data_IF_306304501414
#
_entry.id   IF_306304501414
#
_cell.length_a   1.000
_cell.length_b   1.000
_cell.length_c   1.000
_cell.angle_alpha   90.00
_cell.angle_beta   90.00
_cell.angle_gamma   90.00
#
_symmetry.space_group_name_H-M   'P 1'
#
loop_
_entity.id
_entity.type
_entity.pdbx_description
1 polymer ?
#
# COMPACT_ATOMS: atom_id res chain seq x y z
N UNK A 1 -8.55 -18.29 -0.01
CA UNK A 1 -9.74 -18.77 -0.30
C UNK A 1 -10.70 -17.48 -1.37
N UNK A 2 -10.14 -16.44 -1.09
CA UNK A 2 -10.41 -15.49 -2.08
C UNK A 2 -10.06 -15.32 -3.24
N UNK A 3 -8.68 -15.43 -3.49
CA UNK A 3 -7.70 -15.11 -4.76
C UNK A 3 -7.29 -16.73 -5.34
N UNK A 4 -8.41 -17.44 -4.87
CA UNK A 4 -8.20 -19.21 -5.34
C UNK A 4 -8.04 -19.63 -7.04
N UNK A 5 -9.23 -18.60 -7.74
CA UNK A 5 -8.89 -18.27 -9.14
C UNK A 5 -8.06 -16.90 -10.14
N UNK A 6 -7.49 -16.60 -8.84
CA UNK A 6 -7.43 -15.43 -9.56
C UNK A 6 -5.57 -15.08 -10.00
N UNK A 7 -5.55 -14.12 -10.60
CA UNK A 7 -3.95 -13.77 -11.02
C UNK A 7 -3.02 -14.26 -10.37
N UNK A 8 -1.76 -14.42 -10.74
CA UNK A 8 -0.67 -14.51 -9.68
C UNK A 8 -0.07 -13.25 -9.14
N UNK A 9 0.23 -12.89 -8.15
CA UNK A 9 0.46 -11.22 -7.65
C UNK A 9 1.62 -11.54 -6.96
N UNK A 10 2.22 -10.69 -8.09
CA UNK A 10 3.78 -10.23 -7.09
C UNK A 10 4.01 -8.88 -6.85
N UNK A 11 4.99 -8.37 -5.51
CA UNK A 11 5.05 -7.00 -5.37
C UNK A 11 6.56 -6.69 -5.20
N UNK A 12 6.90 -5.51 -5.66
CA UNK A 12 8.02 -5.10 -6.00
C UNK A 12 8.33 -4.12 -5.67
N UNK A 13 9.32 -3.88 -4.78
CA UNK A 13 9.24 -2.43 -4.12
C UNK A 13 10.40 -1.71 -3.73
N UNK A 14 12.04 -2.80 -3.77
CA UNK A 14 13.08 -2.97 -3.40
C UNK A 14 13.81 -2.30 -5.09
N UNK A 15 14.21 -1.12 -4.61
CA UNK A 15 15.51 -0.86 -5.18
C UNK A 15 16.68 -1.50 -6.25
N UNK A 16 17.35 -1.91 -4.86
CA UNK A 16 17.80 -3.57 -5.51
C UNK A 16 17.29 -4.50 -6.88
N UNK A 17 17.91 -4.78 -7.92
CA UNK A 17 17.74 -5.19 -9.07
C UNK A 17 17.61 -6.62 -9.21
N UNK A 18 18.26 -7.51 -8.18
CA UNK A 18 17.68 -9.00 -7.53
C UNK A 18 15.97 -8.99 -7.39
N UNK A 19 15.31 -8.29 -7.02
CA UNK A 19 14.11 -8.25 -7.16
C UNK A 19 13.50 -8.02 -7.89
N UNK A 20 13.56 -7.05 -8.97
CA UNK A 20 13.11 -7.28 -10.12
C UNK A 20 13.36 -8.17 -11.06
N UNK A 21 14.29 -9.28 -11.27
CA UNK A 21 14.98 -9.92 -11.77
C UNK A 21 14.75 -11.48 -11.23
N UNK A 22 14.50 -11.64 -10.00
CA UNK A 22 14.37 -13.11 -9.58
C UNK A 22 12.54 -12.92 -9.83
N UNK A 23 12.06 -11.61 -9.57
CA UNK A 23 10.21 -12.11 -9.49
C UNK A 23 9.72 -12.19 -11.63
N UNK A 24 10.84 -11.69 -12.69
CA UNK A 24 10.62 -11.59 -14.02
C UNK A 24 11.15 -13.03 -14.52
N UNK A 25 11.76 -13.97 -13.71
CA UNK A 25 12.45 -15.09 -14.30
C UNK A 25 11.66 -15.98 -13.99
N UNK A 26 10.65 -16.10 -13.45
CA UNK A 26 9.33 -17.01 -13.18
C UNK A 26 8.21 -16.36 -14.24
N UNK A 27 7.93 -15.37 -14.67
CA UNK A 27 7.13 -14.70 -15.37
C UNK A 27 7.07 -15.25 -17.09
N UNK A 28 6.23 -14.65 -17.86
CA UNK A 28 5.98 -14.90 -19.23
C UNK A 28 5.43 -13.41 -19.70
N UNK A 29 5.93 -13.06 -20.64
CA UNK A 29 5.62 -11.48 -21.07
C UNK A 29 4.45 -11.80 -21.36
N UNK A 30 3.87 -12.24 -22.39
CA UNK A 30 2.66 -12.56 -22.75
C UNK A 30 1.20 -12.76 -21.61
N UNK A 31 1.56 -13.39 -20.64
CA UNK A 31 0.87 -13.29 -19.97
C UNK A 31 0.71 -12.37 -18.44
N UNK A 32 1.95 -11.07 -18.54
CA UNK A 32 1.62 -10.53 -17.27
C UNK A 32 1.38 -8.99 -17.43
N UNK A 33 0.88 -8.54 -16.66
CA UNK A 33 0.33 -7.21 -16.80
C UNK A 33 1.43 -6.86 -15.37
N UNK A 34 1.48 -5.91 -15.25
CA UNK A 34 2.61 -4.64 -14.54
C UNK A 34 1.89 -3.36 -14.22
N UNK A 35 1.88 -3.25 -12.74
CA UNK A 35 1.17 -2.13 -12.48
C UNK A 35 1.82 -1.47 -12.05
N UNK A 36 1.95 -0.06 -12.00
CA UNK A 36 2.92 0.90 -11.94
C UNK A 36 2.41 1.68 -10.89
N UNK A 37 2.73 1.70 -9.50
CA UNK A 37 1.79 2.55 -8.82
C UNK A 37 2.96 3.79 -7.87
N UNK A 38 2.90 4.79 -8.81
CA UNK A 38 3.93 6.18 -8.33
C UNK A 38 2.94 7.72 -8.62
N UNK A 39 2.64 8.27 -7.82
CA UNK A 39 1.55 9.11 -7.55
C UNK A 39 2.14 10.40 -8.96
N UNK A 40 3.69 10.76 -8.56
CA UNK A 40 4.19 11.49 -9.31
C UNK A 40 4.35 10.66 -10.61
N UNK A 41 4.78 9.91 -10.57
CA UNK A 41 5.33 8.90 -11.76
C UNK A 41 7.05 9.22 -12.01
N UNK A 42 7.70 9.43 -10.62
CA UNK A 42 9.31 9.98 -10.75
C UNK A 42 9.93 9.42 -8.83
N UNK A 43 8.92 8.61 -8.55
CA UNK A 43 9.85 7.44 -7.82
C UNK A 43 10.98 6.81 -8.15
N UNK A 44 12.06 7.47 -7.42
CA UNK A 44 13.66 6.77 -8.27
C UNK A 44 13.31 4.93 -8.24
N UNK A 45 13.22 4.73 -7.25
CA UNK A 45 12.89 3.06 -7.04
C UNK A 45 11.85 2.30 -7.89
N UNK A 46 10.24 3.04 -7.93
CA UNK A 46 9.48 2.52 -8.76
C UNK A 46 10.15 2.63 -10.00
N UNK A 47 10.33 3.85 -10.09
CA UNK A 47 10.61 3.95 -11.79
C UNK A 47 11.82 3.33 -12.35
N UNK A 48 12.79 3.35 -11.38
CA UNK A 48 13.80 2.41 -12.27
C UNK A 48 13.38 0.49 -12.62
N UNK A 49 12.71 -0.04 -11.41
CA UNK A 49 12.17 -1.03 -11.78
C UNK A 49 11.25 -1.43 -13.00
N UNK A 50 10.59 0.12 -13.24
CA UNK A 50 9.52 0.23 -13.98
C UNK A 50 9.82 -0.13 -15.52
N UNK A 51 10.98 0.53 -15.77
CA UNK A 51 11.88 0.42 -16.77
C UNK A 51 12.27 -0.54 -17.30
N UNK A 52 13.31 -1.40 -15.97
CA UNK A 52 13.80 -2.89 -15.88
C UNK A 52 12.64 -3.86 -16.25
N UNK A 53 11.21 -3.55 -15.88
CA UNK A 53 10.18 -3.99 -16.25
C UNK A 53 9.78 -4.16 -17.93
N UNK A 54 9.66 -3.10 -17.82
CA UNK A 54 9.64 -2.43 -19.75
C UNK A 54 10.88 -2.91 -20.66
N UNK A 55 11.76 -3.48 -20.60
CA UNK A 55 12.88 -3.44 -21.36
C UNK A 55 12.80 -5.08 -20.98
N UNK A 56 12.24 -5.90 -20.11
CA UNK A 56 12.75 -7.11 -19.89
C UNK A 56 11.34 -7.74 -20.88
N UNK A 57 10.02 -6.92 -21.26
CA UNK A 57 9.02 -7.38 -21.75
C UNK A 57 9.52 -7.05 -23.16
N UNK A 58 10.04 -6.10 -23.81
CA UNK A 58 10.39 -5.65 -24.90
C UNK A 58 11.11 -6.84 -25.31
N UNK A 59 12.15 -7.20 -24.64
CA UNK A 59 13.04 -8.38 -24.89
C UNK A 59 12.25 -9.24 -25.73
N UNK A 60 11.12 -9.71 -25.54
CA UNK A 60 10.62 -10.62 -26.25
C UNK A 60 9.30 -9.87 -26.97
N UNK A 61 8.83 -8.87 -26.77
CA UNK A 61 7.31 -8.29 -27.42
C UNK A 61 7.86 -7.52 -28.53
N UNK A 62 9.06 -7.54 -28.71
CA UNK A 62 9.78 -6.04 -29.48
C UNK A 62 9.30 -4.76 -30.06
N UNK A 63 7.73 -4.49 -30.16
CA UNK A 63 7.15 -3.83 -30.33
C UNK A 63 7.03 -2.93 -29.36
N UNK A 64 6.96 -1.38 -29.21
CA UNK A 64 6.59 -0.67 -28.23
C UNK A 64 5.20 -0.40 -28.00
N UNK A 65 4.56 -0.41 -29.37
CA UNK A 65 2.90 -0.78 -29.27
C UNK A 65 2.73 -1.60 -27.81
N UNK A 66 3.15 -2.36 -27.81
CA UNK A 66 2.55 -3.51 -26.90
C UNK A 66 2.64 -3.41 -25.25
N UNK A 67 3.59 -2.17 -25.42
CA UNK A 67 3.57 -1.67 -23.41
C UNK A 67 2.23 -1.25 -23.29
N UNK A 68 1.51 -0.62 -23.96
CA UNK A 68 -0.15 -0.14 -23.67
C UNK A 68 -0.74 -1.18 -23.47
N UNK A 69 -0.64 -2.38 -23.47
CA UNK A 69 -1.79 -3.72 -23.35
C UNK A 69 -0.90 -4.47 -22.17
N UNK A 70 0.00 -4.51 -21.90
CA UNK A 70 0.37 -5.10 -20.38
C UNK A 70 1.24 -4.15 -19.34
N UNK A 71 1.28 -2.99 -19.45
CA UNK A 71 1.39 -2.00 -18.31
C UNK A 71 0.16 -0.93 -17.77
N UNK A 72 -0.03 -0.66 -16.87
CA UNK A 72 -0.83 0.05 -16.38
C UNK A 72 0.22 1.04 -15.20
N UNK A 73 -0.92 2.02 -15.32
CA UNK A 73 -0.29 3.30 -13.97
C UNK A 73 -1.45 3.52 -12.92
N UNK A 74 -1.13 3.44 -11.72
CA UNK A 74 -1.97 4.43 -10.85
C UNK A 74 -0.80 5.77 -10.59
N UNK A 75 -1.51 6.32 -10.99
CA UNK A 75 -0.63 8.11 -11.20
C UNK A 75 -1.34 9.36 -11.57
N UNK A 76 -1.51 10.33 -10.99
CA UNK A 76 -1.55 11.76 -11.61
C UNK A 76 -1.20 12.12 -12.18
N UNK A 77 -0.07 11.93 -12.99
CA UNK A 77 1.05 12.36 -14.21
C UNK A 77 0.94 11.73 -15.46
N UNK A 78 -0.22 12.16 -16.25
CA UNK A 78 -0.51 11.84 -17.60
C UNK A 78 0.75 11.44 -18.45
N UNK A 79 1.53 12.82 -18.24
CA UNK A 79 2.50 13.51 -19.33
C UNK A 79 3.65 12.24 -19.19
N UNK A 80 4.00 11.96 -18.03
CA UNK A 80 5.31 10.81 -17.98
C UNK A 80 4.82 9.59 -17.87
N UNK A 81 3.16 8.79 -17.69
CA UNK A 81 2.83 7.88 -18.00
C UNK A 81 2.51 7.22 -19.35
N UNK A 82 2.08 8.41 -20.32
CA UNK A 82 2.15 8.29 -21.95
C UNK A 82 3.37 8.27 -22.61
N UNK A 83 4.50 8.94 -21.86
CA UNK A 83 6.00 9.15 -22.73
C UNK A 83 6.79 7.59 -22.05
N UNK A 84 6.12 7.13 -20.96
CA UNK A 84 6.41 5.29 -20.32
C UNK A 84 5.40 4.11 -21.72
N UNK A 85 4.79 5.10 -22.51
CA UNK A 85 4.21 4.14 -23.20
C UNK A 85 2.76 3.58 -22.97
N UNK A 86 2.32 3.95 -21.76
CA UNK A 86 0.93 3.33 -21.28
C UNK A 86 0.07 4.28 -21.70
N UNK A 87 -0.97 3.75 -22.21
CA UNK A 87 -2.31 4.37 -23.03
C UNK A 87 -2.93 5.27 -21.75
N UNK A 88 -3.66 6.27 -21.90
CA UNK A 88 -4.08 7.27 -20.90
C UNK A 88 -5.13 6.58 -20.52
N UNK A 89 -6.32 5.98 -21.08
CA UNK A 89 -7.39 5.13 -20.82
C UNK A 89 -6.66 3.66 -19.56
N UNK A 90 -5.35 3.62 -20.15
CA UNK A 90 -5.17 2.40 -18.51
C UNK A 90 -3.86 3.07 -17.40
N UNK A 91 -4.32 4.86 -17.09
CA UNK A 91 -3.79 5.55 -15.98
C UNK A 91 -5.35 5.61 -15.56
N UNK A 92 -4.89 4.91 -13.96
CA UNK A 92 -6.07 5.50 -12.71
C UNK A 92 -5.22 6.41 -11.69
N UNK A 93 -6.12 7.47 -11.78
CA UNK A 93 -5.86 8.76 -10.76
C UNK A 93 -6.36 7.99 -9.53
N UNK A 94 -5.96 8.82 -8.59
CA UNK A 94 -6.07 8.93 -7.04
C UNK A 94 -5.43 10.84 -6.88
N UNK A 95 -6.33 11.22 -5.46
CA UNK A 95 -5.91 12.42 -5.42
C UNK A 95 -5.06 12.81 -3.92
N UNK A 96 -4.56 14.06 -4.14
CA UNK A 96 -3.39 14.75 -3.28
C UNK A 96 -3.70 14.24 -1.49
N UNK A 97 -5.31 14.33 -1.43
CA UNK A 97 -5.79 14.08 -0.14
C UNK A 97 -5.59 12.58 0.78
N UNK A 98 -5.10 11.64 -0.46
CA UNK A 98 -4.48 10.37 -0.18
C UNK A 98 -3.79 10.23 0.20
N UNK A 99 -3.46 9.76 1.02
CA UNK A 99 -1.91 10.23 1.50
C UNK A 99 -1.18 8.58 1.39
N UNK A 100 -0.07 8.14 1.01
CA UNK A 100 0.63 6.77 0.88
C UNK A 100 0.12 5.58 1.52
N UNK A 101 0.21 5.78 3.23
CA UNK A 101 -0.32 4.61 4.37
C UNK A 101 -1.38 4.60 4.36
N UNK A 102 -2.47 5.10 3.85
CA UNK A 102 -4.07 5.48 3.99
C UNK A 102 -4.45 5.07 2.71
N UNK A 103 -3.68 4.78 1.13
CA UNK A 103 -4.17 4.60 -0.02
C UNK A 103 -4.62 3.21 -0.34
N UNK A 104 -4.58 2.28 0.09
CA UNK A 104 -5.02 1.11 -0.46
C UNK A 104 -6.46 0.90 -0.83
N UNK A 105 -7.60 2.05 -0.38
CA UNK A 105 -9.06 2.11 -0.32
C UNK A 105 -9.16 2.82 -1.40
N UNK A 106 -8.16 3.38 -2.55
CA UNK A 106 -7.95 4.30 -3.61
C UNK A 106 -7.97 3.23 -4.68
N UNK A 107 -6.92 4.14 -6.05
CA UNK A 107 -6.67 3.35 -7.35
C UNK A 107 -5.67 2.30 -6.63
N UNK A 108 -4.93 2.79 -5.99
CA UNK A 108 -3.65 2.07 -5.51
C UNK A 108 -4.00 0.68 -5.28
N UNK A 109 -5.38 0.46 -4.75
CA UNK A 109 -5.76 -0.99 -4.39
C UNK A 109 -6.74 -1.67 -5.74
N UNK A 110 -6.23 -1.55 -7.31
CA UNK A 110 -6.13 -2.32 -8.25
C UNK A 110 -5.96 -3.59 -8.27
N UNK A 111 -4.57 -3.95 -7.58
CA UNK A 111 -3.69 -4.97 -7.31
C UNK A 111 -4.56 -6.31 -6.47
N UNK A 112 -5.26 -5.75 -5.43
CA UNK A 112 -6.26 -6.26 -4.85
C UNK A 112 -7.32 -6.63 -5.67
N UNK A 113 -8.19 -5.47 -6.00
CA UNK A 113 -8.87 -5.75 -7.30
C UNK A 113 -8.88 -7.04 -8.19
N UNK A 114 -7.84 -7.12 -8.80
CA UNK A 114 -7.19 -8.39 -9.72
C UNK A 114 -7.10 -9.23 -9.30
N UNK A 115 -6.84 -9.59 -7.87
CA UNK A 115 -6.43 -10.65 -6.92
C UNK A 115 -7.20 -11.68 -6.48
N UNK A 116 -8.81 -10.73 -6.04
CA UNK A 116 -10.07 -11.13 -5.23
C UNK A 116 -11.25 -11.23 -5.98
N UNK A 117 -10.99 -9.78 -7.17
CA UNK A 117 -12.43 -9.58 -7.95
C UNK A 117 -12.68 -8.34 -6.91
N UNK A 118 -13.96 -7.38 -8.29
CA UNK A 118 -14.21 -6.51 -7.57
C UNK A 118 -15.54 -6.81 -6.24
N UNK A 119 -16.14 -7.32 -6.59
CA UNK A 119 -17.30 -7.64 -5.70
C UNK A 119 -16.54 -7.63 -4.12
N UNK A 120 -15.76 -8.53 -4.14
CA UNK A 120 -14.80 -8.94 -2.77
C UNK A 120 -14.14 -7.59 -2.04
N UNK A 121 -13.48 -6.74 -2.96
CA UNK A 121 -12.93 -5.42 -2.87
C UNK A 121 -14.50 -4.11 -2.25
N UNK A 122 -15.38 -4.22 -3.45
CA UNK A 122 -16.25 -3.72 -2.74
C UNK A 122 -16.77 -4.16 -1.02
N UNK A 123 -16.76 -5.26 -1.11
CA UNK A 123 -16.93 -5.86 0.77
C UNK A 123 -15.79 -5.12 1.39
N UNK A 124 -14.48 -5.26 1.25
CA UNK A 124 -13.75 -4.93 1.92
C UNK A 124 -13.77 -3.45 2.37
N UNK A 125 -14.28 -1.92 1.34
CA UNK A 125 -14.65 -1.08 1.45
C UNK A 125 -15.60 -0.60 2.17
N UNK A 126 -16.84 -1.38 1.67
CA UNK A 126 -18.03 -1.62 3.27
C UNK A 126 -17.82 -1.68 4.57
N UNK A 127 -17.09 -2.53 4.85
CA UNK A 127 -16.36 -2.71 6.03
C UNK A 127 -15.68 -2.28 6.22
N UNK A 128 -14.33 -1.34 6.05
CA UNK A 128 -13.79 0.16 6.18
C UNK A 128 -14.98 0.96 6.46
N UNK A 129 -15.58 1.50 5.66
CA UNK A 129 -16.90 2.30 6.21
C UNK A 129 -17.91 2.51 6.99
N UNK A 130 -18.47 0.71 7.17
CA UNK A 130 -18.54 0.79 8.56
C UNK A 130 -18.11 1.14 9.99
N UNK A 131 -16.86 0.62 9.79
CA UNK A 131 -16.08 1.28 11.18
C UNK A 131 -15.86 3.15 11.16
N UNK A 132 -15.81 3.07 9.99
CA UNK A 132 -15.47 5.02 9.82
C UNK A 132 -16.54 5.64 10.25
N UNK A 133 -17.93 4.48 10.31
CA UNK A 133 -19.46 5.40 10.52
C UNK A 133 -19.06 5.10 12.63
N UNK A 134 -19.24 3.92 12.79
CA UNK A 134 -18.89 3.60 14.37
C UNK A 134 -17.88 4.33 14.89
N UNK A 135 -16.74 4.82 14.18
CA UNK A 135 -15.92 5.91 14.49
C UNK A 135 -16.40 7.50 15.02
N UNK A 136 -17.09 7.80 13.98
CA UNK A 136 -17.90 9.28 13.48
C UNK A 136 -18.86 9.14 14.45
N UNK A 137 -19.48 8.16 15.12
CA UNK A 137 -21.32 8.27 15.35
C UNK A 137 -21.27 7.97 16.94
N UNK A 138 -20.12 7.05 16.94
CA UNK A 138 -20.28 6.29 18.83
C UNK A 138 -19.66 7.08 20.14
N UNK A 139 -20.76 7.44 21.15
CA UNK A 139 -19.87 7.90 22.37
C UNK A 139 -18.60 7.56 22.07
N UNK A 140 -17.82 8.23 23.03
CA UNK A 140 -16.31 7.57 23.24
C UNK A 140 -16.04 6.42 24.19
N UNK A 141 -16.58 6.28 25.08
CA UNK A 141 -16.87 5.30 26.38
C UNK A 141 -17.12 3.96 25.20
N UNK A 142 -17.86 3.64 23.85
CA UNK A 142 -17.94 2.54 23.32
C UNK A 142 -17.48 3.14 21.73
N UNK A 143 -16.86 3.95 21.52
CA UNK A 143 -16.04 3.77 20.48
C UNK A 143 -14.82 3.14 20.60
N UNK A 144 -14.56 2.02 19.41
CA UNK A 144 -13.57 1.02 19.64
C UNK A 144 -12.11 1.95 19.37
N UNK A 145 -11.67 2.50 18.08
CA UNK A 145 -10.69 3.18 17.62
C UNK A 145 -10.31 4.13 19.05
N UNK A 146 -11.13 4.64 19.58
CA UNK A 146 -10.80 5.80 21.03
C UNK A 146 -9.83 4.39 21.54
N UNK A 147 -11.11 4.05 22.54
CA UNK A 147 -10.65 3.28 23.68
C UNK A 147 -9.41 2.60 23.25
N UNK A 148 -8.95 1.96 21.92
CA UNK A 148 -7.79 1.80 21.62
C UNK A 148 -6.32 2.39 21.67
N UNK A 149 -6.93 3.47 21.45
CA UNK A 149 -5.49 4.64 21.48
C UNK A 149 -5.25 5.28 22.58
N UNK A 150 -6.70 5.39 23.64
CA UNK A 150 -6.49 5.93 24.90
C UNK A 150 -5.69 4.23 25.52
N UNK A 151 -5.84 3.29 25.45
CA UNK A 151 -5.17 2.14 25.91
C UNK A 151 -3.30 2.78 25.73
N UNK A 152 -3.30 2.55 24.03
CA UNK A 152 -1.72 3.31 23.70
C UNK A 152 -1.21 4.09 24.11
N UNK A 153 -2.00 5.45 24.38
CA UNK A 153 -1.50 6.59 25.48
C UNK A 153 -1.10 5.90 26.85
N UNK A 154 -1.88 5.29 27.41
CA UNK A 154 -1.88 4.64 28.69
C UNK A 154 -0.66 3.88 29.06
N UNK A 155 -0.43 3.05 27.94
CA UNK A 155 0.38 2.06 28.53
C UNK A 155 1.99 3.16 27.81
N UNK A 156 1.68 3.59 27.09
CA UNK A 156 3.20 4.15 26.70
C UNK A 156 3.47 5.72 27.20
N UNK A 157 2.44 6.37 27.91
CA UNK A 157 3.48 7.86 28.39
C UNK A 157 2.85 7.93 30.07
N UNK A 158 2.49 6.83 30.36
CA UNK A 158 2.22 6.25 32.07
C UNK A 158 3.33 4.80 32.41
N UNK A 159 3.17 4.30 31.63
CA UNK A 159 3.57 2.84 32.41
C UNK A 159 5.32 2.83 31.11
N UNK A 160 5.59 4.00 30.42
CA UNK A 160 6.54 3.99 29.69
C UNK A 160 7.00 2.68 28.98
N UNK A 161 6.16 2.24 28.61
CA UNK A 161 5.68 0.88 27.32
C UNK A 161 5.92 1.88 25.76
N UNK A 162 7.52 1.28 25.33
CA UNK A 162 8.05 2.06 24.37
C UNK A 162 7.24 1.35 22.84
N UNK A 163 6.81 0.15 23.27
CA UNK A 163 6.23 -0.98 21.95
C UNK A 163 5.16 -1.36 22.05
N UNK A 164 4.92 -1.85 20.99
CA UNK A 164 3.54 -2.49 20.80
C UNK A 164 3.46 -3.53 19.83
N UNK A 165 3.06 -4.69 20.33
CA UNK A 165 2.91 -6.14 19.48
C UNK A 165 1.69 -6.24 18.66
N UNK A 166 1.92 -6.45 17.64
CA UNK A 166 0.65 -7.38 16.50
C UNK A 166 0.79 -8.62 16.38
N UNK A 167 0.30 -9.45 16.86
CA UNK A 167 0.30 -10.73 16.84
C UNK A 167 -0.90 -11.49 16.57
N UNK A 168 -1.40 -11.70 15.11
CA UNK A 168 -2.41 -12.32 14.55
C UNK A 168 -2.14 -13.73 14.58
N UNK A 169 -3.59 -14.47 15.48
CA UNK A 169 -3.06 -15.40 14.96
C UNK A 169 -3.79 -16.47 13.68
N UNK A 170 -3.07 -16.07 12.80
CA UNK A 170 -3.83 -16.15 11.37
C UNK A 170 -2.69 -16.29 10.57
N UNK A 171 -2.04 -17.23 9.79
CA UNK A 171 -1.33 -17.27 8.90
C UNK A 171 -1.38 -16.45 7.65
N UNK A 172 -2.22 -15.60 6.92
CA UNK A 172 -2.61 -15.15 6.09
C UNK A 172 -2.20 -13.69 6.57
N UNK A 173 -2.23 -13.69 7.58
CA UNK A 173 -1.58 -12.00 8.67
C UNK A 173 -0.51 -11.71 8.56
N UNK A 174 0.45 -12.70 8.06
CA UNK A 174 2.01 -12.56 8.38
C UNK A 174 2.57 -11.29 7.65
N UNK A 175 1.51 -10.30 6.59
CA UNK A 175 2.14 -8.80 6.44
C UNK A 175 1.70 -7.57 7.36
N UNK A 176 0.52 -8.29 8.19
CA UNK A 176 -0.37 -7.23 8.76
C UNK A 176 0.37 -6.52 9.89
N UNK A 177 1.23 -6.55 10.35
CA UNK A 177 2.40 -6.16 11.48
C UNK A 177 2.96 -4.93 10.75
N UNK A 178 3.44 -5.61 9.76
CA UNK A 178 4.57 -5.23 8.39
C UNK A 178 3.45 -3.57 7.84
N UNK A 179 2.42 -3.74 7.77
CA UNK A 179 1.53 -2.73 6.88
C UNK A 179 1.42 -1.31 8.37
N UNK A 180 0.79 -1.72 9.56
CA UNK A 180 1.00 -0.94 10.23
C UNK A 180 2.24 -0.28 11.10
N UNK A 181 3.26 -1.03 10.82
CA UNK A 181 4.75 -0.17 11.06
C UNK A 181 4.73 1.07 10.43
N UNK A 182 4.48 0.86 8.92
CA UNK A 182 4.17 2.47 8.16
C UNK A 182 3.20 2.77 8.86
N UNK A 183 2.18 2.49 8.73
CA UNK A 183 0.71 3.01 8.97
C UNK A 183 0.81 4.01 10.36
N UNK A 184 1.25 3.61 11.56
CA UNK A 184 1.21 4.34 13.01
C UNK A 184 2.53 5.09 13.01
N UNK A 185 3.99 4.17 12.35
CA UNK A 185 5.04 4.74 12.96
C UNK A 185 4.90 6.10 12.14
N UNK A 186 5.27 5.90 10.62
CA UNK A 186 4.85 7.01 9.78
C UNK A 186 4.17 7.98 10.11
N UNK A 187 2.99 8.14 10.73
CA UNK A 187 2.32 9.19 11.32
C UNK A 187 2.38 9.55 12.34
N UNK A 188 2.63 8.86 13.55
CA UNK A 188 2.53 9.21 14.76
C UNK A 188 4.55 9.41 15.68
N UNK A 189 5.43 9.06 14.71
CA UNK A 189 7.05 9.19 15.35
C UNK A 189 7.12 10.01 14.99
N UNK A 190 6.72 11.49 15.93
CA UNK A 190 6.88 13.10 15.22
C UNK A 190 7.34 13.20 16.77
N UNK A 191 8.18 14.63 16.71
CA UNK A 191 9.04 15.45 18.14
C UNK A 191 8.16 16.59 18.34
N UNK A 192 7.42 17.52 17.09
CA UNK A 192 6.53 18.35 17.14
C UNK A 192 5.73 18.48 17.34
N UNK A 193 4.32 19.32 17.80
CA UNK A 193 3.34 19.14 18.20
C UNK A 193 2.61 20.27 16.70
N UNK A 194 1.37 19.91 16.82
CA UNK A 194 0.63 21.02 15.76
C UNK A 194 1.06 22.37 15.97
N UNK A 195 1.89 23.20 16.68
CA UNK A 195 1.70 24.47 16.85
C UNK A 195 3.41 24.60 16.78
N UNK A 196 3.97 23.64 16.12
CA UNK A 196 5.52 23.65 16.21
C UNK A 196 6.67 23.21 17.89
N UNK A 197 5.74 23.43 18.34
CA UNK A 197 6.93 22.50 19.83
C UNK A 197 7.00 21.50 19.81
N UNK A 198 8.49 21.33 20.38
CA UNK A 198 9.12 19.80 20.60
C UNK A 198 7.94 19.47 21.72
N UNK A 199 7.94 18.26 21.76
CA UNK A 199 7.41 17.54 22.90
C UNK A 199 8.12 17.00 23.70
N UNK A 200 7.82 17.12 25.09
CA UNK A 200 8.75 16.31 26.22
C UNK A 200 7.86 15.34 26.86
N UNK A 201 7.09 14.48 25.79
CA UNK A 201 6.65 13.14 26.15
C UNK A 201 6.64 12.55 25.02
N UNK A 202 6.44 10.78 25.20
CA UNK A 202 6.32 9.47 24.28
C UNK A 202 5.46 10.28 23.31
N UNK A 203 5.98 10.19 22.18
CA UNK A 203 4.65 10.10 20.63
C UNK A 203 4.66 8.43 20.21
N UNK A 204 4.56 8.08 19.22
CA UNK A 204 4.40 6.98 18.35
C UNK A 204 5.08 5.89 18.96
N UNK A 205 4.31 4.70 19.08
CA UNK A 205 5.55 3.48 20.07
C UNK A 205 6.07 2.92 18.85
N UNK A 206 7.10 2.04 18.73
CA UNK A 206 7.73 1.10 17.70
C UNK A 206 7.00 0.13 17.57
N UNK A 207 6.42 -0.43 16.76
CA UNK A 207 5.43 -1.33 16.21
C UNK A 207 6.23 -2.77 15.85
N UNK A 208 6.22 -3.99 16.09
CA UNK A 208 6.48 -5.14 15.65
C UNK A 208 5.08 -6.47 15.50
N UNK A 209 5.95 -7.54 15.19
CA UNK A 209 5.16 -8.67 15.36
C UNK A 209 5.12 -9.82 14.44
N UNK A 210 4.85 -10.72 14.49
CA UNK A 210 4.46 -11.97 13.48
C UNK A 210 3.25 -12.90 14.09
N UNK A 211 3.38 -13.74 12.88
CA UNK A 211 2.06 -14.50 13.09
C UNK A 211 2.51 -15.51 13.73
N UNK A 212 1.73 -16.14 14.68
CA UNK A 212 1.82 -16.92 15.84
C UNK A 212 0.96 -18.31 15.11
#
# INVERSE_FOLDING_TARGET
>A
PYSKNGPRVHFISNIDGTHISETVSKLSPETTLFIIASKTFTTQETITNAESAKEWFLNQAKDQSHVAKHFVALSTNTQKVTEFGIAKENMFEFWDWVGGRYSLWSAIGLSIVCSIGFENFQQLLAGAHAMDKHFQEMPLEKNLPVIMAVLGIWYNNFFGAETQAILPYDQYMHRFAAYFQQGDMESNGKYRTKDGKQVDYSTGPILWGEVS
#
